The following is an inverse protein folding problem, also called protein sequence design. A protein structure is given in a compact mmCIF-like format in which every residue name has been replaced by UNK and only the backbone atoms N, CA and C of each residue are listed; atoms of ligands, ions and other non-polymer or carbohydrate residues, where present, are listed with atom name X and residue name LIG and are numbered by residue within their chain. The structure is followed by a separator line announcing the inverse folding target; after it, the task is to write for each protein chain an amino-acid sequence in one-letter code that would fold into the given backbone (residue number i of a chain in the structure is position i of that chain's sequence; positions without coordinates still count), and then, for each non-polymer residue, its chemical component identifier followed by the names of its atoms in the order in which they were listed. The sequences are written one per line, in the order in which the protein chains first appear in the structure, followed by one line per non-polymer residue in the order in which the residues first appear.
data_IF_713042266742
#
_entry.id   IF_713042266742
#
_cell.length_a   1.000
_cell.length_b   1.000
_cell.length_c   1.000
_cell.angle_alpha   90.00
_cell.angle_beta   90.00
_cell.angle_gamma   90.00
#
_symmetry.space_group_name_H-M   'P 1'
#
loop_
_entity.id
_entity.type
_entity.pdbx_description
1 polymer ?
#
# COMPACT_ATOMS: atom_id res chain seq x y z
N UNK A 1 18.81 -1.23 3.81
CA UNK A 1 18.19 -0.80 4.70
C UNK A 1 17.57 -2.20 5.09
N UNK A 2 17.88 -2.72 6.26
CA UNK A 2 17.05 -4.10 6.84
C UNK A 2 15.52 -4.05 7.12
N UNK A 3 15.04 -5.21 6.50
CA UNK A 3 13.57 -5.14 6.73
C UNK A 3 13.71 -5.17 8.76
N UNK A 4 14.20 -5.56 9.56
CA UNK A 4 14.32 -5.84 10.47
C UNK A 4 14.37 -4.27 11.33
N UNK A 5 14.80 -3.23 10.22
CA UNK A 5 14.82 -1.92 10.90
C UNK A 5 13.40 -1.33 10.56
N UNK A 6 12.80 -1.48 9.66
CA UNK A 6 11.39 -1.07 9.35
C UNK A 6 10.58 -1.56 9.87
N UNK A 7 10.60 -2.99 10.45
CA UNK A 7 9.87 -3.78 11.46
C UNK A 7 9.56 -2.89 12.63
N UNK A 8 10.59 -2.20 13.18
CA UNK A 8 11.03 -2.08 14.51
C UNK A 8 10.29 -0.90 14.70
N UNK A 9 10.70 0.00 13.39
CA UNK A 9 10.28 1.00 13.10
C UNK A 9 8.22 1.61 13.60
N UNK A 10 7.83 0.37 12.23
CA UNK A 10 6.66 0.56 12.56
C UNK A 10 5.56 -0.23 13.50
N UNK A 11 6.26 -1.14 14.45
CA UNK A 11 5.87 -1.82 14.77
C UNK A 11 5.92 -0.66 16.69
N UNK A 12 6.67 0.12 17.03
CA UNK A 12 7.00 0.71 18.17
C UNK A 12 7.07 2.51 17.81
N UNK A 13 7.31 2.69 16.75
CA UNK A 13 7.06 4.29 16.59
C UNK A 13 6.14 4.86 16.00
N UNK A 14 5.73 4.32 14.80
CA UNK A 14 4.87 4.51 13.77
C UNK A 14 3.49 4.74 14.30
N UNK A 15 2.53 5.82 14.17
CA UNK A 15 1.10 6.15 14.12
C UNK A 15 0.75 5.79 13.31
N UNK A 16 -0.85 5.60 13.09
CA UNK A 16 -1.69 5.93 12.18
C UNK A 16 -2.39 7.43 12.61
N UNK A 17 -2.48 7.99 10.76
CA UNK A 17 -3.37 9.61 11.06
C UNK A 17 -4.70 8.94 10.03
N UNK A 18 -5.35 8.69 9.82
CA UNK A 18 -6.02 7.71 8.82
C UNK A 18 -7.25 9.00 8.79
N UNK A 19 -7.28 9.96 9.83
CA UNK A 19 -8.65 11.54 9.56
C UNK A 19 -7.72 12.26 8.38
N UNK A 20 -6.38 12.71 7.98
CA UNK A 20 -5.57 13.64 7.27
C UNK A 20 -6.01 13.31 6.25
N UNK A 21 -6.56 12.01 5.83
CA UNK A 21 -6.36 11.85 4.19
C UNK A 21 -7.61 12.06 3.79
N UNK A 22 -8.55 12.67 2.42
CA UNK A 22 -9.32 12.92 2.17
C UNK A 22 -9.75 11.41 1.36
N UNK A 23 -8.87 11.46 0.43
CA UNK A 23 -8.63 9.83 -0.49
C UNK A 23 -8.47 8.97 -0.23
N UNK A 24 -7.59 8.60 0.40
CA UNK A 24 -6.70 7.56 0.82
C UNK A 24 -6.16 7.18 2.69
N UNK A 25 -7.38 8.02 2.89
CA UNK A 25 -8.46 7.20 4.30
C UNK A 25 -9.62 6.90 4.53
N UNK A 26 -10.54 7.01 5.54
CA UNK A 26 -11.60 6.37 5.79
C UNK A 26 -12.38 6.32 4.99
N UNK A 27 -12.81 7.28 3.73
CA UNK A 27 -13.18 7.40 2.51
C UNK A 27 -12.90 6.27 1.82
N UNK A 28 -11.93 5.64 1.61
CA UNK A 28 -11.60 4.38 0.87
C UNK A 28 -12.59 3.18 1.03
N UNK A 29 -13.18 3.43 2.59
CA UNK A 29 -14.06 1.80 2.89
C UNK A 29 -15.30 2.18 1.94
N UNK A 30 -15.56 3.26 1.67
CA UNK A 30 -17.24 3.55 0.97
C UNK A 30 -17.07 2.94 -0.78
N UNK A 31 -16.00 2.83 -1.28
CA UNK A 31 -15.72 2.49 -2.77
C UNK A 31 -15.76 0.69 -2.71
N UNK A 32 -15.42 0.18 -1.08
CA UNK A 32 -15.10 -1.42 -1.33
C UNK A 32 -16.64 -1.65 -1.54
N UNK A 33 -17.13 -2.80 -2.50
CA UNK A 33 -18.35 -3.24 -2.90
C UNK A 33 -18.67 -4.58 -1.54
N UNK A 34 -19.51 -4.84 -0.59
CA UNK A 34 -19.54 -5.92 0.18
C UNK A 34 -18.98 -7.25 -0.26
N UNK A 35 -19.00 -8.10 -1.65
CA UNK A 35 -18.97 -8.90 -1.98
C UNK A 35 -17.15 -8.94 -2.43
N UNK A 36 -16.60 -7.85 -2.72
CA UNK A 36 -15.24 -7.75 -3.18
C UNK A 36 -14.35 -8.55 -1.65
N UNK A 37 -12.93 -9.21 -2.23
CA UNK A 37 -12.14 -9.30 -1.60
C UNK A 37 -10.86 -8.05 -1.38
N UNK A 38 -10.54 -7.99 -0.45
CA UNK A 38 -9.73 -6.86 0.01
C UNK A 38 -8.19 -7.05 0.12
N UNK A 39 -6.98 -6.51 -0.12
CA UNK A 39 -5.43 -6.97 0.40
C UNK A 39 -5.08 -6.06 1.00
N UNK A 40 -5.06 -5.67 1.83
CA UNK A 40 -4.76 -3.96 2.27
C UNK A 40 -2.73 -4.78 3.01
N UNK A 41 -1.80 -4.57 2.35
CA UNK A 41 -0.29 -4.66 1.52
C UNK A 41 0.23 -3.45 3.08
N UNK A 42 0.46 -4.18 3.87
CA UNK A 42 1.41 -3.25 5.23
C UNK A 42 0.02 -2.33 5.92
N UNK A 43 -0.84 -3.42 6.14
CA UNK A 43 -1.95 -2.69 7.16
C UNK A 43 -1.61 -1.66 8.10
N UNK A 44 -0.88 -1.97 9.08
CA UNK A 44 -0.50 -1.67 10.56
C UNK A 44 -1.43 -1.95 11.24
N UNK A 45 -1.59 -1.01 11.89
CA UNK A 45 -2.97 -1.24 12.94
C UNK A 45 -4.11 -2.51 12.91
N UNK A 46 -4.26 -2.64 11.08
CA UNK A 46 -5.76 -3.32 10.46
C UNK A 46 -6.90 -2.05 11.11
N UNK A 47 -7.23 -0.81 10.56
CA UNK A 47 -8.26 -0.44 11.19
C UNK A 47 -9.04 -0.66 10.00
N UNK A 48 -8.93 -0.85 8.95
CA UNK A 48 -9.92 -1.13 7.91
C UNK A 48 -10.70 -2.12 8.05
N UNK A 49 -10.16 -3.59 8.74
CA UNK A 49 -10.93 -4.66 9.09
C UNK A 49 -12.16 -4.22 9.59
N UNK A 50 -12.16 -3.08 10.38
CA UNK A 50 -14.16 -2.65 11.25
C UNK A 50 -14.74 -2.54 10.55
N UNK A 51 -14.22 -1.95 9.28
CA UNK A 51 -15.24 -1.45 8.31
C UNK A 51 -15.24 -1.88 6.63
N UNK A 52 -14.32 -2.99 6.13
CA UNK A 52 -14.56 -3.85 5.21
C UNK A 52 -14.99 -5.20 5.45
N UNK A 53 -15.75 -5.69 5.56
CA UNK A 53 -16.07 -7.36 5.56
C UNK A 53 -15.19 -7.87 5.53
N UNK A 54 -14.59 -7.98 3.67
CA UNK A 54 -14.04 -9.25 3.34
C UNK A 54 -12.09 -8.74 3.59
N UNK A 55 -12.10 -8.14 4.39
CA UNK A 55 -10.29 -7.58 4.46
C UNK A 55 -9.53 -8.51 4.62
N UNK A 56 -8.34 -8.51 4.44
CA UNK A 56 -7.03 -10.01 4.65
C UNK A 56 -5.83 -8.57 4.87
N UNK A 57 -5.48 -7.94 5.88
CA UNK A 57 -4.50 -7.54 6.24
C UNK A 57 -3.39 -7.96 6.19
N UNK A 58 -2.06 -7.36 6.08
CA UNK A 58 -1.30 -8.26 5.60
C UNK A 58 0.09 -7.19 5.79
N UNK A 59 0.62 -7.38 7.36
CA UNK A 59 1.80 -6.96 7.63
C UNK A 59 2.92 -7.70 8.32
N UNK A 60 4.01 -7.43 7.91
CA UNK A 60 5.58 -8.08 8.48
C UNK A 60 5.73 -7.57 10.08
N UNK A 61 4.87 -6.64 10.58
CA UNK A 61 5.83 -5.77 11.52
C UNK A 61 4.56 -5.97 12.72
N UNK A 62 3.45 -5.61 12.35
CA UNK A 62 2.24 -5.46 13.62
C UNK A 62 1.42 -6.79 13.48
N UNK A 63 1.21 -6.37 14.77
CA UNK A 63 0.79 -7.96 15.38
C UNK A 63 -1.31 -7.76 15.30
N UNK A 64 -1.23 -6.67 14.81
CA UNK A 64 -2.93 -6.46 14.85
C UNK A 64 -3.42 -7.26 12.82
N UNK A 65 -2.06 -7.68 12.51
CA UNK A 65 -2.00 -8.02 10.70
C UNK A 65 -2.98 -9.52 10.47
N UNK A 66 -3.78 -9.52 9.94
CA UNK A 66 -4.62 -11.29 9.70
C UNK A 66 -3.33 -12.01 9.46
N UNK A 67 -2.26 -11.82 8.78
CA UNK A 67 -1.20 -12.18 8.17
C UNK A 67 -0.17 -11.62 8.32
N UNK A 68 1.09 -12.39 9.00
CA UNK A 68 2.42 -11.55 9.43
C UNK A 68 3.48 -12.02 8.65
N UNK A 69 3.23 -11.35 7.68
CA UNK A 69 3.77 -11.34 6.09
C UNK A 69 4.33 -10.66 5.84
N UNK A 70 5.90 -10.15 4.87
CA UNK A 70 5.89 -9.28 3.87
C UNK A 70 4.76 -9.42 2.56
N UNK A 71 4.95 -8.81 1.54
CA UNK A 71 4.62 -9.17 0.16
C UNK A 71 4.87 -10.33 -0.49
N UNK A 72 5.98 -10.05 0.20
CA UNK A 72 7.15 -11.07 -1.21
C UNK A 72 7.29 -12.25 -0.82
N UNK A 73 7.08 -12.90 0.38
CA UNK A 73 6.54 -13.86 1.30
C UNK A 73 5.20 -14.54 1.06
N UNK A 74 4.08 -13.86 0.65
CA UNK A 74 2.43 -13.79 0.65
C UNK A 74 2.19 -14.38 -0.40
N UNK A 75 1.60 -15.86 -0.41
CA UNK A 75 1.29 -16.45 -1.38
C UNK A 75 -0.33 -16.92 -1.36
N UNK A 76 -1.27 -16.39 -1.73
CA UNK A 76 -2.43 -16.93 -1.36
C UNK A 76 -3.44 -17.80 -2.21
N UNK A 77 -3.74 -18.52 -1.32
CA UNK A 77 -4.53 -19.28 -2.28
C UNK A 77 -5.90 -19.23 -2.80
N UNK A 78 -6.24 -17.78 -2.89
CA UNK A 78 -6.99 -16.77 -3.83
C UNK A 78 -6.98 -15.86 -4.33
N UNK A 79 -7.47 -15.09 -5.21
CA UNK A 79 -7.81 -14.04 -5.58
C UNK A 79 -8.05 -12.95 -5.48
N UNK A 80 -7.72 -11.52 -5.18
CA UNK A 80 -8.62 -9.93 -4.63
C UNK A 80 -8.55 -9.72 -5.53
N UNK A 81 -9.98 -9.02 -5.10
CA UNK A 81 -10.47 -8.14 -6.12
C UNK A 81 -9.66 -6.43 -5.66
N UNK A 82 -9.64 -6.11 -4.76
CA UNK A 82 -8.87 -4.60 -4.28
C UNK A 82 -7.40 -4.98 -3.89
N UNK A 83 -6.94 -4.50 -3.72
CA UNK A 83 -5.72 -4.21 -2.79
C UNK A 83 -5.24 -2.43 -2.20
N UNK A 84 -5.02 -2.31 -1.43
CA UNK A 84 -4.56 -0.99 -0.50
C UNK A 84 -3.50 -1.24 -0.36
N UNK A 85 -2.60 0.05 -0.77
CA UNK A 85 -0.94 0.07 -0.83
C UNK A 85 -0.84 1.24 -0.48
N UNK A 86 -1.24 1.33 0.96
CA UNK A 86 -1.36 2.78 1.87
C UNK A 86 -0.21 3.25 2.71
N UNK A 87 0.86 3.68 2.20
CA UNK A 87 2.22 3.62 2.67
C UNK A 87 2.83 2.47 2.86
N UNK A 88 2.56 1.23 2.36
CA UNK A 88 3.64 0.32 2.58
C UNK A 88 4.61 -0.26 1.31
N UNK A 89 4.29 0.57 0.28
CA UNK A 89 5.56 0.11 -1.03
C UNK A 89 6.29 1.52 -1.16
N UNK A 90 6.76 1.85 0.19
CA UNK A 90 7.50 3.54 0.08
C UNK A 90 8.99 3.22 -0.04
N UNK A 91 9.43 1.97 0.32
CA UNK A 91 10.94 1.74 0.93
C UNK A 91 12.25 0.98 -0.04
N UNK A 92 12.89 1.64 0.23
CA UNK A 92 13.79 0.78 -0.74
C UNK A 92 13.93 1.54 -1.98
N UNK A 93 14.97 0.93 -3.48
CA UNK A 93 14.90 1.63 -4.24
C UNK A 93 14.09 0.65 -5.40
N UNK A 94 14.26 1.29 -6.71
CA UNK A 94 13.08 0.86 -7.92
C UNK A 94 13.01 -0.69 -8.13
N UNK A 95 14.22 -1.55 -8.23
CA UNK A 95 14.08 -2.79 -8.42
C UNK A 95 12.97 -3.47 -7.17
N UNK A 96 13.66 -3.13 -5.83
CA UNK A 96 12.41 -3.71 -4.64
C UNK A 96 11.00 -3.40 -5.04
N UNK A 97 11.00 -1.69 -4.76
CA UNK A 97 9.63 -1.15 -5.36
C UNK A 97 8.79 -1.92 -6.47
N UNK A 98 9.28 -1.91 -7.58
CA UNK A 98 8.79 -3.04 -8.75
C UNK A 98 8.59 -4.30 -8.51
N UNK A 99 9.37 -5.18 -8.06
CA UNK A 99 9.65 -6.57 -7.18
C UNK A 99 8.29 -6.92 -5.70
N UNK A 100 8.14 -6.12 -5.61
CA UNK A 100 7.00 -5.69 -4.54
C UNK A 100 5.70 -5.38 -4.96
N UNK A 101 5.50 -4.56 -6.40
CA UNK A 101 4.40 -3.99 -7.26
C UNK A 101 3.79 -5.77 -7.55
N UNK A 102 5.04 -6.11 -8.26
CA UNK A 102 5.20 -7.82 -9.03
C UNK A 102 4.11 -8.53 -8.42
N UNK A 103 4.75 -8.91 -6.99
CA UNK A 103 3.68 -9.49 -5.61
C UNK A 103 2.53 -8.95 -5.96
N UNK A 104 2.26 -7.85 -5.35
CA UNK A 104 0.80 -7.90 -5.02
C UNK A 104 -0.04 -7.84 -6.50
N UNK A 105 0.49 -7.34 -7.58
CA UNK A 105 -0.52 -8.25 -9.16
C UNK A 105 -0.39 -9.43 -9.00
N UNK A 106 0.20 -10.58 -8.91
CA UNK A 106 0.02 -11.74 -8.56
C UNK A 106 -0.89 -12.11 -8.07
N UNK A 107 -1.43 -11.41 -6.70
CA UNK A 107 -2.24 -11.87 -5.63
C UNK A 107 -3.74 -11.48 -6.18
N UNK A 108 -3.84 -10.54 -7.25
CA UNK A 108 -5.01 -9.81 -7.42
C UNK A 108 -5.36 -10.92 -9.16
N UNK A 109 -7.29 -10.44 -9.20
CA UNK A 109 -7.57 -10.79 -10.28
C UNK A 109 -7.22 -9.84 -11.47
N UNK A 110 -7.34 -10.57 -13.01
CA UNK A 110 -7.42 -9.86 -14.02
C UNK A 110 -8.08 -8.45 -14.07
N UNK A 111 -9.19 -8.34 -12.76
CA UNK A 111 -9.95 -7.07 -13.54
C UNK A 111 -10.13 -6.23 -12.09
N UNK A 112 -8.72 -6.76 -11.41
CA UNK A 112 -8.59 -5.73 -10.11
C UNK A 112 -8.60 -4.41 -9.45
N UNK A 113 -8.43 -3.65 -8.49
CA UNK A 113 -8.07 -2.21 -8.55
C UNK A 113 -6.98 -2.22 -7.29
N UNK A 114 -6.00 -1.10 -7.59
CA UNK A 114 -4.96 -0.99 -6.54
C UNK A 114 -5.12 0.69 -5.79
N UNK A 115 -5.33 0.90 -5.26
CA UNK A 115 -5.52 1.98 -4.26
C UNK A 115 -4.42 2.48 -4.00
N UNK A 116 -3.63 3.53 -3.99
CA UNK A 116 -2.24 3.83 -3.64
C UNK A 116 -2.45 5.24 -2.60
N UNK A 117 -1.72 5.21 -1.49
CA UNK A 117 -0.77 6.27 -0.97
C UNK A 117 0.79 6.52 -0.71
N UNK A 118 1.09 7.16 -1.45
CA UNK A 118 3.24 7.16 -1.79
C UNK A 118 3.38 8.46 -1.21
N UNK A 119 5.03 8.07 -0.79
CA UNK A 119 5.70 9.07 -0.23
C UNK A 119 6.38 10.12 -1.40
N UNK A 120 6.19 11.26 -1.21
CA UNK A 120 6.26 12.17 -2.72
C UNK A 120 7.99 12.52 -2.34
N UNK A 121 9.04 12.41 -3.47
CA UNK A 121 10.32 11.98 -3.25
C UNK A 121 11.14 11.34 -2.28
N UNK A 122 12.23 11.83 -1.92
CA UNK A 122 13.37 11.16 -0.98
C UNK A 122 12.94 12.05 0.18
N UNK A 123 11.83 12.59 0.69
CA UNK A 123 11.43 13.39 1.94
C UNK A 123 11.24 12.10 3.01
N UNK A 124 12.13 12.31 3.94
CA UNK A 124 11.62 11.30 5.11
C UNK A 124 10.63 12.29 6.25
N UNK A 125 9.99 11.63 7.33
CA UNK A 125 8.52 12.38 7.32
C UNK A 125 8.95 13.24 8.51
N UNK A 126 10.33 13.81 8.85
CA UNK A 126 11.18 14.63 9.69
C UNK A 126 11.47 14.24 11.24
N UNK A 127 11.41 13.03 10.93
CA UNK A 127 11.25 11.88 12.03
C UNK A 127 12.62 11.46 12.48
N UNK A 128 13.71 11.71 13.09
CA UNK A 128 15.04 11.36 13.42
C UNK A 128 15.32 9.52 13.36
N UNK A 129 14.09 9.11 13.92
CA UNK A 129 14.18 7.56 13.46
C UNK A 129 13.82 7.23 12.29
N UNK A 130 13.38 8.00 11.24
CA UNK A 130 13.75 7.47 9.96
C UNK A 130 14.56 7.81 8.99
N UNK A 131 15.74 8.30 10.08
CA UNK A 131 16.73 8.70 8.85
C UNK A 131 17.59 8.13 7.95
N UNK A 132 17.48 6.82 8.44
CA UNK A 132 18.47 5.71 7.78
C UNK A 132 17.37 4.72 6.89
N UNK A 133 16.20 4.80 7.13
CA UNK A 133 15.12 4.57 5.85
C UNK A 133 15.35 5.43 4.87
N UNK A 134 15.43 4.23 3.71
CA UNK A 134 15.61 4.69 1.98
C UNK A 134 13.86 4.68 1.66
N UNK A 135 13.52 5.87 1.07
CA UNK A 135 12.47 5.86 0.37
C UNK A 135 12.32 6.14 -0.60
N UNK A 136 11.51 5.71 -1.40
CA UNK A 136 11.35 5.60 -3.23
C UNK A 136 10.69 7.20 -3.43
N UNK A 137 11.71 7.47 -4.23
CA UNK A 137 10.75 8.80 -4.65
C UNK A 137 9.74 9.12 -5.70
N UNK A 138 8.53 8.49 -5.29
CA UNK A 138 7.10 8.70 -5.86
C UNK A 138 6.56 10.03 -6.51
N UNK A 139 6.03 9.89 -7.43
CA UNK A 139 5.81 11.50 -8.50
C UNK A 139 4.56 10.50 -9.45
N UNK A 140 3.82 11.13 -9.72
CA UNK A 140 2.59 11.30 -10.53
C UNK A 140 3.05 10.90 -11.69
N UNK A 141 4.37 11.12 -12.22
CA UNK A 141 5.15 9.98 -13.69
C UNK A 141 5.61 9.01 -13.27
N UNK A 142 5.68 8.85 -12.18
CA UNK A 142 6.25 7.31 -11.56
C UNK A 142 5.15 6.59 -11.54
N UNK A 143 3.89 7.19 -11.19
CA UNK A 143 2.47 6.52 -11.37
C UNK A 143 1.80 6.06 -12.69
N UNK A 144 1.87 6.69 -13.47
CA UNK A 144 1.71 7.22 -15.40
C UNK A 144 2.68 5.76 -15.54
N UNK A 145 4.05 5.94 -15.25
CA UNK A 145 4.90 4.94 -16.07
C UNK A 145 4.68 3.05 -15.25
N UNK A 146 4.45 3.24 -14.17
CA UNK A 146 4.39 2.17 -13.27
C UNK A 146 3.50 1.27 -13.36
N UNK A 147 1.63 2.09 -13.56
CA UNK A 147 0.88 1.64 -13.56
C UNK A 147 0.81 0.78 -15.31
N UNK A 148 1.01 1.49 -16.23
CA UNK A 148 1.01 1.05 -17.49
C UNK A 148 1.99 -0.48 -17.65
N UNK A 149 3.10 -0.37 -16.87
CA UNK A 149 3.96 -1.28 -17.04
C UNK A 149 3.11 -2.24 -16.38
N UNK A 150 2.77 -2.52 -15.63
CA UNK A 150 1.85 -3.51 -14.76
C UNK A 150 0.63 -4.17 -15.60
N UNK A 151 0.58 -3.45 -16.44
CA UNK A 151 -1.14 -3.72 -17.38
C UNK A 151 -2.37 -3.04 -16.50
N UNK A 152 -1.84 -2.10 -15.71
CA UNK A 152 -3.19 -1.05 -15.19
C UNK A 152 -3.31 -0.15 -16.27
N UNK A 153 -4.24 0.76 -15.91
CA UNK A 153 -5.01 2.01 -16.48
C UNK A 153 -4.63 3.11 -15.39
N UNK A 154 -4.45 3.91 -14.89
CA UNK A 154 -3.85 5.03 -14.08
C UNK A 154 -5.19 6.22 -13.81
N UNK A 155 -6.31 5.95 -13.17
CA UNK A 155 -7.65 6.12 -12.96
C UNK A 155 -7.60 8.28 -12.36
N UNK A 156 -7.15 7.96 -11.72
CA UNK A 156 -6.90 9.01 -10.84
C UNK A 156 -5.39 9.28 -9.94
N UNK A 157 -4.70 10.28 -10.22
CA UNK A 157 -3.39 10.35 -9.20
C UNK A 157 -3.26 11.69 -8.97
N UNK A 158 -3.41 12.56 -7.55
CA UNK A 158 -3.39 13.50 -7.15
C UNK A 158 -2.65 13.86 -5.68
N UNK A 159 -2.47 14.76 -5.35
CA UNK A 159 -2.24 15.37 -3.63
C UNK A 159 -3.20 15.21 -3.15
N UNK A 160 -2.92 13.93 -1.83
CA UNK A 160 -3.58 13.87 -0.50
C UNK A 160 -3.10 14.42 0.33
N UNK A 161 -3.37 15.57 1.10
CA UNK A 161 -2.83 16.20 2.12
C UNK A 161 -0.73 15.92 1.76
N UNK A 162 -0.52 15.44 2.11
CA UNK A 162 1.14 15.71 1.93
C UNK A 162 1.55 14.18 1.11
N UNK A 163 0.89 13.43 0.95
CA UNK A 163 0.77 12.38 -0.11
C UNK A 163 1.08 12.02 -1.14
N UNK A 164 0.49 11.33 -1.91
CA UNK A 164 0.17 10.86 -3.43
C UNK A 164 -0.72 9.94 -3.39
N UNK A 165 -2.03 10.26 -3.55
CA UNK A 165 -2.90 9.15 -4.05
C UNK A 165 -2.81 8.71 -5.48
N UNK A 166 -3.35 7.73 -5.74
CA UNK A 166 -3.65 7.05 -7.01
C UNK A 166 -4.35 5.70 -7.11
N UNK A 167 -5.20 5.83 -7.99
CA UNK A 167 -6.05 4.62 -8.14
C UNK A 167 -5.14 3.60 -9.40
N UNK A 168 -5.43 3.27 -9.34
CA UNK A 168 -4.77 2.12 -10.66
C UNK A 168 -5.84 1.00 -11.04
N UNK A 169 -6.47 0.82 -12.13
CA UNK A 169 -7.41 -0.18 -12.41
C UNK A 169 -6.81 -1.27 -13.59
N UNK A 170 -7.61 -2.17 -14.10
CA UNK A 170 -7.21 -3.20 -14.85
C UNK A 170 -9.24 -3.17 -15.41
N UNK A 171 -9.28 -2.73 -16.75
CA UNK A 171 -10.72 -3.12 -17.55
C UNK A 171 -10.50 -4.32 -17.77
N UNK A 172 -11.87 -5.05 -17.88
CA UNK A 172 -11.94 -6.64 -18.20
C UNK A 172 -11.84 -6.75 -19.54
#
# INVERSE_FOLDING_TARGET
MKQSELNNYFSTIWKSKLDQYQYSGWSLADKIQSNELVLDVGCGFNEFKNRILNLTGLDPANDHADVKLSIEEYSPLYKFDVAFCLGSINFGNKLTIMNQIACVVNCLKSTARIYWRCNPGHADHGNEACKDIEFYPWSIDEHVKLSELFGFRLMTCCWDNDRIYAEWSRSA
#
